data_IF_255584150452
#
_entry.id   IF_255584150452
#
_cell.length_a   1.000
_cell.length_b   1.000
_cell.length_c   1.000
_cell.angle_alpha   90.00
_cell.angle_beta   90.00
_cell.angle_gamma   90.00
#
_symmetry.space_group_name_H-M   'P 1'
#
loop_
_entity.id
_entity.type
_entity.pdbx_description
1 polymer ?
#
# COMPACT_ATOMS: atom_id res chain seq x y z
N UNK A 1 7.78 1.63 -17.10
CA UNK A 1 7.11 1.78 -17.60
C UNK A 1 5.50 1.02 -17.36
N UNK A 2 4.62 1.32 -17.69
CA UNK A 2 3.32 0.32 -17.60
C UNK A 2 2.08 0.78 -18.68
N UNK A 3 1.12 0.24 -18.57
CA UNK A 3 0.11 1.05 -19.28
C UNK A 3 -1.04 0.84 -18.57
N UNK A 4 -2.09 1.90 -18.70
CA UNK A 4 -3.68 1.60 -17.56
C UNK A 4 -4.43 0.61 -17.90
N UNK A 5 -3.99 -0.24 -16.91
CA UNK A 5 -5.22 -1.87 -17.39
C UNK A 5 -6.22 -1.42 -16.70
N UNK A 6 -6.41 -1.04 -15.53
CA UNK A 6 -7.93 -0.91 -14.88
C UNK A 6 -7.86 0.38 -14.39
N UNK A 7 -9.17 0.91 -14.41
CA UNK A 7 -9.31 2.44 -13.48
C UNK A 7 -10.64 2.16 -12.45
N UNK A 8 -10.70 1.80 -11.49
CA UNK A 8 -12.02 1.50 -10.45
C UNK A 8 -12.18 2.67 -9.27
N UNK A 9 -13.31 3.20 -9.43
CA UNK A 9 -13.44 4.19 -8.11
C UNK A 9 -14.29 3.03 -7.14
N UNK A 10 -14.20 2.67 -5.64
CA UNK A 10 -14.82 2.20 -4.71
C UNK A 10 -14.84 3.52 -4.13
N UNK A 11 -16.26 3.85 -3.68
CA UNK A 11 -17.04 4.77 -3.23
C UNK A 11 -17.52 4.79 -1.83
N UNK A 12 -16.88 3.82 -1.37
CA UNK A 12 -17.74 3.50 0.04
C UNK A 12 -16.23 3.45 0.74
N UNK A 13 -16.97 3.79 2.56
CA UNK A 13 -16.05 3.84 2.90
C UNK A 13 -15.08 3.00 3.66
N UNK A 14 -13.66 3.27 3.79
CA UNK A 14 -12.79 2.37 3.89
C UNK A 14 -12.32 1.24 2.86
N UNK A 15 -12.94 1.78 1.58
CA UNK A 15 -12.23 1.34 0.48
C UNK A 15 -11.43 1.69 0.18
N UNK A 16 -10.89 1.49 -1.57
CA UNK A 16 -10.01 2.24 -1.96
C UNK A 16 -9.70 3.65 -2.45
N UNK A 17 -10.97 3.59 -2.54
CA UNK A 17 -11.60 5.16 -3.48
C UNK A 17 -11.22 4.80 -4.92
N UNK A 18 -10.59 6.47 -5.62
CA UNK A 18 -10.13 6.03 -6.75
C UNK A 18 -8.95 5.00 -6.70
N UNK A 19 -8.71 4.23 -7.68
CA UNK A 19 -7.41 2.97 -7.97
C UNK A 19 -7.57 2.87 -9.03
N UNK A 20 -5.98 2.74 -9.53
CA UNK A 20 -5.41 2.55 -11.02
C UNK A 20 -4.36 1.24 -10.90
N UNK A 21 -4.80 0.34 -11.54
CA UNK A 21 -3.85 -0.69 -12.29
C UNK A 21 -3.06 -0.55 -13.50
N UNK A 22 -2.16 -0.23 -13.53
CA UNK A 22 -0.89 -0.45 -14.48
C UNK A 22 -0.14 -2.27 -14.79
N UNK A 23 -0.94 -2.50 -16.10
CA UNK A 23 -0.15 -3.57 -16.62
C UNK A 23 1.42 -3.19 -17.02
N UNK A 24 2.38 -3.94 -16.54
CA UNK A 24 3.78 -4.52 -16.66
C UNK A 24 4.37 -5.63 -17.65
N UNK A 25 5.66 -5.71 -18.46
CA UNK A 25 6.04 -6.51 -18.82
C UNK A 25 7.52 -7.18 -18.27
N UNK A 26 7.78 -8.17 -17.96
CA UNK A 26 9.33 -8.50 -17.58
C UNK A 26 9.97 -8.28 -19.05
N UNK A 27 10.99 -8.68 -19.39
CA UNK A 27 11.90 -8.53 -20.12
C UNK A 27 12.01 -10.52 -20.58
N UNK A 28 11.11 -11.08 -19.94
CA UNK A 28 11.04 -12.49 -20.23
C UNK A 28 9.67 -12.76 -20.77
N UNK A 29 8.96 -11.15 -20.81
CA UNK A 29 7.31 -11.79 -21.02
C UNK A 29 6.52 -11.77 -20.47
N UNK A 30 6.74 -12.16 -18.91
CA UNK A 30 5.81 -12.28 -17.76
C UNK A 30 5.06 -10.73 -17.60
N UNK A 31 3.65 -11.03 -17.10
CA UNK A 31 2.77 -9.94 -16.76
C UNK A 31 2.24 -9.82 -15.56
N UNK A 32 2.77 -8.58 -15.03
CA UNK A 32 2.15 -8.49 -13.57
C UNK A 32 1.65 -7.05 -13.40
N UNK A 33 1.32 -6.30 -12.51
CA UNK A 33 -0.07 -5.10 -12.19
C UNK A 33 0.74 -4.61 -11.11
N UNK A 34 0.48 -3.40 -11.01
CA UNK A 34 0.87 -2.52 -10.00
C UNK A 34 -0.83 -1.86 -10.10
N UNK A 35 -0.92 -1.64 -8.32
CA UNK A 35 -1.90 -1.27 -8.05
C UNK A 35 -1.87 -0.03 -7.34
N UNK A 36 -2.40 1.33 -7.65
CA UNK A 36 -2.26 2.30 -6.83
C UNK A 36 -3.99 3.06 -6.43
N UNK A 37 -4.03 2.59 -4.85
CA UNK A 37 -5.10 3.12 -4.25
C UNK A 37 -5.17 4.82 -3.77
N UNK A 38 -6.30 5.05 -3.31
CA UNK A 38 -6.50 6.37 -2.84
C UNK A 38 -6.13 7.87 -3.41
N UNK A 39 -6.54 7.36 -4.49
CA UNK A 39 -6.08 8.45 -5.66
C UNK A 39 -7.12 9.77 -5.75
N UNK A 40 -6.71 10.62 -5.87
CA UNK A 40 -7.73 11.81 -6.19
C UNK A 40 -8.55 11.58 -7.45
N UNK A 41 -9.52 11.42 -7.60
CA UNK A 41 -10.59 11.45 -8.58
C UNK A 41 -10.67 12.19 -10.12
N UNK A 42 -10.07 13.52 -9.28
CA UNK A 42 -9.66 14.23 -10.57
C UNK A 42 -8.72 14.60 -11.43
N UNK A 43 -7.25 13.41 -10.61
CA UNK A 43 -6.05 12.89 -11.24
C UNK A 43 -6.43 11.55 -12.37
N UNK A 44 -7.65 10.23 -11.51
CA UNK A 44 -8.09 9.30 -12.50
C UNK A 44 -8.62 10.03 -13.51
N UNK A 45 -9.77 10.84 -13.57
CA UNK A 45 -10.29 10.86 -14.43
C UNK A 45 -9.78 11.48 -16.21
N UNK A 46 -8.56 12.11 -15.66
CA UNK A 46 -7.68 12.37 -16.42
C UNK A 46 -7.30 11.05 -17.32
N UNK A 47 -7.00 9.76 -16.72
CA UNK A 47 -6.44 9.19 -17.55
C UNK A 47 -7.48 7.90 -18.40
N UNK A 48 -6.96 7.46 -19.40
CA UNK A 48 -7.84 6.37 -19.98
C UNK A 48 -7.19 4.79 -20.45
N UNK A 49 -8.34 3.96 -20.32
CA UNK A 49 -7.85 2.50 -20.55
C UNK A 49 -6.75 2.51 -21.71
N UNK A 50 -5.63 1.89 -21.77
CA UNK A 50 -4.78 1.44 -22.80
C UNK A 50 -3.43 3.05 -22.57
N UNK A 51 -3.83 3.78 -21.75
CA UNK A 51 -2.78 4.55 -21.59
C UNK A 51 -1.47 4.53 -21.33
N UNK A 52 0.18 4.73 -21.79
CA UNK A 52 1.21 4.32 -21.37
C UNK A 52 1.66 5.40 -20.69
N UNK A 53 2.28 5.09 -19.09
CA UNK A 53 2.82 5.80 -18.22
C UNK A 53 4.16 5.51 -18.84
N UNK A 54 5.17 6.51 -18.77
CA UNK A 54 6.76 6.49 -18.73
C UNK A 54 7.00 6.15 -17.18
N UNK A 55 8.31 5.97 -17.36
CA UNK A 55 9.11 5.17 -16.08
C UNK A 55 9.17 6.65 -15.04
N UNK A 56 9.13 7.05 -14.15
CA UNK A 56 9.42 8.12 -13.30
C UNK A 56 7.58 9.18 -13.31
N UNK A 57 7.00 8.77 -14.54
CA UNK A 57 5.89 9.66 -14.85
C UNK A 57 4.82 10.10 -13.41
N UNK A 58 4.79 11.44 -13.41
CA UNK A 58 3.42 11.70 -12.20
C UNK A 58 2.14 11.59 -13.31
N UNK A 59 1.22 10.67 -12.66
CA UNK A 59 0.46 10.76 -13.28
C UNK A 59 -0.95 10.56 -12.72
N UNK A 60 -0.80 10.68 -11.17
CA UNK A 60 -1.78 10.82 -10.35
C UNK A 60 -1.51 11.37 -9.41
N UNK A 61 -2.12 12.05 -8.37
CA UNK A 61 -2.40 12.36 -7.04
C UNK A 61 -3.07 11.75 -6.06
N UNK A 62 -2.85 11.75 -4.60
CA UNK A 62 -3.49 11.52 -3.68
C UNK A 62 -4.91 12.26 -3.35
N UNK A 63 -5.46 11.23 -3.00
CA UNK A 63 -7.26 11.64 -2.77
C UNK A 63 -7.28 12.44 -1.52
N UNK A 64 -8.28 13.25 -1.57
CA UNK A 64 -8.45 13.87 -0.35
C UNK A 64 -9.52 12.66 0.88
N UNK A 65 -9.49 12.52 1.91
CA UNK A 65 -10.51 12.00 2.47
C UNK A 65 -11.88 11.83 2.15
N UNK A 66 -12.67 13.19 1.63
CA UNK A 66 -13.59 12.78 1.39
C UNK A 66 -14.07 11.74 -0.20
N UNK A 67 -13.06 11.33 -0.52
CA UNK A 67 -12.96 10.38 -1.91
C UNK A 67 -11.94 9.74 -1.73
N UNK A 68 -11.46 9.31 -0.70
CA UNK A 68 -10.60 8.17 -0.91
C UNK A 68 -11.16 6.83 0.08
N UNK A 69 -11.86 6.92 0.54
CA UNK A 69 -12.17 6.09 1.48
C UNK A 69 -12.15 6.62 2.83
N UNK A 70 -12.44 7.63 3.13
CA UNK A 70 -12.12 8.39 4.21
C UNK A 70 -10.80 8.20 5.22
N UNK A 71 -9.84 7.52 4.73
CA UNK A 71 -8.58 7.03 4.55
C UNK A 71 -7.73 9.24 4.70
N UNK A 72 -6.55 8.77 5.54
CA UNK A 72 -5.51 10.24 5.37
C UNK A 72 -5.05 10.28 4.09
N UNK A 73 -4.33 11.10 3.48
CA UNK A 73 -4.53 10.84 2.45
C UNK A 73 -2.85 10.17 1.96
N UNK A 74 -2.42 8.89 1.32
CA UNK A 74 -1.76 8.18 1.34
C UNK A 74 -1.56 7.49 0.18
N UNK A 75 -0.71 6.42 0.13
CA UNK A 75 -0.79 5.49 -1.18
C UNK A 75 -0.95 4.15 -0.78
N UNK A 76 -1.74 3.67 -0.67
CA UNK A 76 -1.82 2.30 -1.00
C UNK A 76 -1.50 1.62 -2.58
N UNK A 77 -0.59 0.79 -2.02
CA UNK A 77 0.49 0.76 -3.30
C UNK A 77 0.87 -1.18 -3.23
N UNK A 78 0.29 -2.07 -4.10
CA UNK A 78 0.32 -3.73 -4.76
C UNK A 78 1.40 -3.97 -5.83
N UNK A 79 2.16 -4.67 -5.80
CA UNK A 79 2.49 -5.87 -6.95
C UNK A 79 1.15 -6.62 -7.08
N UNK A 80 1.39 -7.23 -8.38
CA UNK A 80 -0.23 -7.98 -8.46
C UNK A 80 0.05 -9.04 -9.24
N UNK A 81 0.78 -10.04 -9.01
CA UNK A 81 0.66 -10.93 -10.03
C UNK A 81 -0.52 -11.79 -10.53
N UNK A 82 -1.71 -12.41 -10.41
CA UNK A 82 -2.84 -12.46 -10.68
C UNK A 82 -3.82 -11.41 -10.52
N UNK A 83 -4.76 -10.93 -10.56
CA UNK A 83 -5.66 -10.26 -10.88
C UNK A 83 -7.18 -10.97 -10.10
N UNK A 84 -6.76 -12.30 -10.94
CA UNK A 84 -7.86 -13.39 -10.43
C UNK A 84 -9.53 -13.03 -10.86
N UNK A 85 -9.49 -12.10 -12.03
CA UNK A 85 -10.42 -11.94 -12.97
C UNK A 85 -11.54 -11.04 -12.07
N UNK A 86 -10.26 -9.91 -11.16
CA UNK A 86 -11.32 -8.93 -10.04
C UNK A 86 -11.39 -7.55 -10.91
N UNK A 87 -11.12 -7.69 -12.56
CA UNK A 87 -11.02 -6.45 -13.23
C UNK A 87 -10.27 -5.22 -12.18
N UNK A 88 -9.35 -5.14 -11.41
CA UNK A 88 -9.27 -4.21 -11.04
C UNK A 88 -9.33 -4.12 -9.27
N UNK A 89 -10.44 -4.79 -8.95
CA UNK A 89 -10.64 -5.01 -7.35
C UNK A 89 -10.28 -5.54 -6.78
N UNK A 90 -8.75 -5.28 -6.41
CA UNK A 90 -8.16 -5.80 -5.76
C UNK A 90 -8.74 -6.08 -3.72
N UNK A 91 -8.31 -6.93 -3.56
CA UNK A 91 -8.66 -6.76 -2.07
C UNK A 91 -7.46 -6.26 -1.17
N UNK A 92 -7.38 -5.02 -0.18
CA UNK A 92 -6.02 -4.69 0.37
C UNK A 92 -5.98 -5.37 1.51
N UNK A 93 -6.39 -6.22 1.86
CA UNK A 93 -6.61 -6.90 3.19
C UNK A 93 -7.52 -8.58 2.82
N UNK A 94 -6.49 -9.63 3.18
CA UNK A 94 -6.38 -11.07 3.28
C UNK A 94 -6.95 -11.45 4.63
N UNK A 95 -7.55 -12.86 4.31
CA UNK A 95 -7.55 -13.65 5.50
C UNK A 95 -6.62 -14.49 5.96
N UNK A 96 -6.20 -14.47 6.93
CA UNK A 96 -5.28 -15.52 7.72
C UNK A 96 -4.82 -16.76 7.22
N UNK A 97 -5.93 -17.47 7.00
CA UNK A 97 -6.12 -18.69 6.45
C UNK A 97 -5.67 -19.22 4.74
N UNK A 98 -5.69 -18.04 4.12
CA UNK A 98 -5.36 -17.86 2.53
C UNK A 98 -3.88 -17.12 2.66
N UNK A 99 -3.21 -16.79 3.62
CA UNK A 99 -1.88 -16.41 3.92
C UNK A 99 -0.89 -16.33 2.31
N UNK A 100 -0.90 -17.69 2.15
CA UNK A 100 0.16 -18.30 1.07
C UNK A 100 -0.26 -17.76 -0.52
N UNK A 101 -2.07 -17.99 -0.42
CA UNK A 101 -2.43 -17.16 -1.77
C UNK A 101 -2.34 -16.01 -1.84
N UNK A 102 -2.51 -15.04 -0.80
CA UNK A 102 -2.39 -13.85 -1.10
C UNK A 102 -0.74 -13.02 -1.37
N UNK A 103 -0.23 -14.13 -0.44
CA UNK A 103 1.50 -13.90 -0.83
C UNK A 103 1.77 -14.03 -2.28
N UNK A 104 1.00 -14.91 -2.85
CA UNK A 104 1.75 -15.11 -4.11
C UNK A 104 0.80 -14.64 -5.18
N UNK A 105 -1.00 -14.05 -4.85
CA UNK A 105 -1.21 -12.89 -6.13
C UNK A 105 -0.25 -11.90 -5.29
N UNK A 106 -0.19 -11.20 -4.50
CA UNK A 106 0.51 -10.12 -3.85
C UNK A 106 1.68 -9.88 -2.93
N UNK A 107 2.74 -10.31 -4.06
CA UNK A 107 3.96 -10.06 -3.30
C UNK A 107 4.71 -9.25 -2.58
N UNK A 108 5.69 -9.23 -1.77
CA UNK A 108 5.99 -8.07 -1.31
C UNK A 108 6.61 -6.91 -1.77
N UNK A 109 5.87 -5.70 -1.49
CA UNK A 109 5.88 -4.23 -2.74
C UNK A 109 7.49 -3.88 -2.49
N UNK A 110 8.17 -4.47 -1.95
CA UNK A 110 9.76 -4.09 -1.13
C UNK A 110 10.65 -4.43 -2.25
N UNK A 111 9.98 -5.53 -3.29
CA UNK A 111 10.78 -5.84 -4.54
C UNK A 111 11.00 -5.00 -5.98
N UNK A 112 9.96 -4.27 -5.70
CA UNK A 112 9.63 -2.68 -7.12
C UNK A 112 10.78 -1.59 -6.08
N UNK A 113 10.82 -1.74 -5.20
CA UNK A 113 11.37 -0.41 -4.59
C UNK A 113 12.97 -0.98 -4.32
N UNK A 114 13.23 -2.25 -4.21
CA UNK A 114 14.66 -2.06 -4.04
C UNK A 114 15.02 -2.43 -2.93
N UNK A 115 14.23 -2.01 -1.66
CA UNK A 115 14.75 -2.02 -0.41
C UNK A 115 13.60 -3.03 0.23
N UNK A 116 14.45 -3.90 0.98
CA UNK A 116 14.05 -4.68 2.69
C UNK A 116 14.77 -4.01 3.96
N UNK A 117 13.24 -4.00 4.47
CA UNK A 117 13.20 -3.71 5.96
C UNK A 117 13.21 -4.85 6.69
N UNK A 118 14.73 -5.40 7.32
CA UNK A 118 14.37 -6.80 7.56
C UNK A 118 13.44 -6.21 9.07
N UNK A 119 12.60 -7.09 9.63
CA UNK A 119 11.95 -7.32 10.71
C UNK A 119 12.59 -6.76 11.92
N UNK A 120 13.81 -7.50 11.80
CA UNK A 120 14.92 -7.33 13.22
C UNK A 120 15.69 -6.16 12.97
N UNK A 121 15.74 -5.01 11.77
CA UNK A 121 16.08 -3.83 12.08
C UNK A 121 15.13 -2.84 13.20
N UNK A 122 14.06 -3.04 12.49
CA UNK A 122 12.71 -2.28 13.35
C UNK A 122 12.72 -2.74 14.69
N UNK A 123 12.65 -3.69 14.94
CA UNK A 123 13.11 -4.37 16.60
C UNK A 123 14.18 -4.04 17.59
N UNK A 124 15.16 -3.67 16.80
CA UNK A 124 16.48 -3.15 17.51
C UNK A 124 16.39 -1.83 17.83
N UNK A 125 15.51 -1.30 17.37
CA UNK A 125 15.55 0.46 17.30
C UNK A 125 14.95 0.78 18.97
N UNK A 126 15.37 1.77 19.55
CA UNK A 126 14.58 2.30 21.00
C UNK A 126 13.15 2.77 20.08
N UNK A 127 12.61 2.85 21.28
CA UNK A 127 11.42 3.57 20.58
C UNK A 127 11.11 5.53 20.37
N UNK A 128 12.08 6.01 20.99
CA UNK A 128 12.64 6.88 20.67
C UNK A 128 13.31 7.47 19.08
N UNK A 129 13.65 6.50 18.62
CA UNK A 129 14.01 6.48 17.03
C UNK A 129 13.28 6.31 16.32
N UNK A 130 12.32 5.67 16.67
CA UNK A 130 11.24 5.41 15.58
C UNK A 130 10.40 6.37 15.72
N UNK A 131 9.86 6.98 16.97
CA UNK A 131 8.85 8.12 16.88
C UNK A 131 9.82 9.34 16.37
N UNK A 132 11.05 9.90 16.52
CA UNK A 132 12.00 10.68 15.52
C UNK A 132 11.46 10.37 14.32
N UNK A 133 12.12 9.41 13.75
CA UNK A 133 11.76 9.10 12.19
C UNK A 133 10.64 9.02 11.68
N UNK A 134 9.83 8.66 12.22
CA UNK A 134 8.59 8.77 12.05
C UNK A 134 7.72 9.87 11.74
N UNK A 135 8.00 10.91 12.68
CA UNK A 135 7.78 12.54 12.70
C UNK A 135 8.77 12.94 11.93
N UNK A 136 9.76 12.81 11.21
CA UNK A 136 10.70 13.34 10.49
C UNK A 136 10.05 12.75 8.82
N UNK A 137 9.70 11.69 8.84
CA UNK A 137 9.37 10.87 7.56
C UNK A 137 8.43 11.19 7.08
N UNK A 138 6.93 11.09 7.81
CA UNK A 138 5.10 11.19 7.81
C UNK A 138 4.78 12.33 8.13
N UNK A 139 5.27 13.45 9.33
CA UNK A 139 5.33 14.19 9.74
C UNK A 139 4.23 14.12 11.43
N UNK A 140 3.68 15.29 11.47
CA UNK A 140 3.12 15.37 12.71
C UNK A 140 1.30 15.41 12.70
N UNK A 141 1.26 15.13 11.22
CA UNK A 141 -0.25 15.09 11.47
C UNK A 141 -0.67 14.04 11.03
N UNK A 142 -0.31 12.57 11.29
CA UNK A 142 -0.76 11.61 11.64
C UNK A 142 -0.51 11.05 12.79
N UNK A 143 -1.08 11.25 14.03
CA UNK A 143 -1.22 10.66 15.10
C UNK A 143 -0.74 9.33 15.44
N UNK A 144 -0.26 9.28 16.95
CA UNK A 144 0.40 8.40 16.97
C UNK A 144 -0.73 7.92 18.02
N UNK A 145 -1.61 6.88 17.89
CA UNK A 145 -2.13 6.30 19.40
C UNK A 145 -0.97 5.81 20.71
N UNK A 146 -1.70 5.99 21.78
CA UNK A 146 -1.11 6.52 22.71
C UNK A 146 -0.01 7.51 22.82
N UNK A 147 0.22 8.75 21.97
CA UNK A 147 1.39 9.36 22.42
C UNK A 147 1.94 9.78 22.89
N UNK A 148 1.06 9.48 24.41
CA UNK A 148 2.21 9.67 25.86
C UNK A 148 3.33 8.28 25.93
N UNK A 149 2.52 7.47 25.27
CA UNK A 149 3.27 6.47 26.10
C UNK A 149 3.23 5.10 24.63
N UNK A 150 3.72 5.56 23.73
CA UNK A 150 3.99 4.90 21.93
C UNK A 150 4.21 3.46 22.33
N UNK A 151 3.25 2.63 21.97
CA UNK A 151 3.85 1.36 22.03
C UNK A 151 4.85 0.81 20.69
N UNK A 152 5.87 0.16 20.96
CA UNK A 152 6.76 -0.45 20.29
C UNK A 152 6.40 -2.49 20.51
N UNK A 153 5.32 -2.28 19.10
CA UNK A 153 5.37 -3.76 18.49
C UNK A 153 6.33 -3.97 17.96
N UNK A 154 7.14 -5.58 18.50
CA UNK A 154 7.77 -6.58 18.04
C UNK A 154 7.46 -7.37 17.74
N UNK A 155 6.46 -8.34 18.10
CA UNK A 155 5.57 -9.42 17.63
C UNK A 155 4.38 -9.27 17.71
N UNK A 156 3.45 -10.51 17.22
CA UNK A 156 2.14 -10.97 17.77
C UNK A 156 2.27 -12.69 17.47
N UNK A 157 1.54 -13.19 18.26
CA UNK A 157 0.60 -14.48 18.69
C UNK A 157 -1.11 -14.64 18.46
N UNK A 158 -1.73 -14.90 17.86
CA UNK A 158 -3.04 -14.71 17.39
C UNK A 158 -3.39 -13.74 17.01
N UNK A 159 -4.47 -13.13 18.40
CA UNK A 159 -4.95 -12.02 18.46
C UNK A 159 -3.84 -10.84 19.48
N UNK A 160 -3.19 -11.47 19.82
CA UNK A 160 -2.26 -10.80 20.61
C UNK A 160 -1.30 -10.25 19.85
N UNK A 161 -0.78 -9.04 20.34
CA UNK A 161 0.23 -8.01 19.70
C UNK A 161 1.23 -8.12 20.96
N UNK A 162 2.78 -8.66 21.15
CA UNK A 162 3.88 -8.10 21.59
C UNK A 162 4.41 -6.98 21.68
N UNK A 163 4.49 -6.78 22.79
CA UNK A 163 5.50 -4.92 22.70
C UNK A 163 6.84 -5.32 23.34
N UNK A 164 7.54 -4.49 23.02
CA UNK A 164 9.24 -4.23 23.62
C UNK A 164 9.27 -4.65 25.00
N UNK A 165 8.05 -4.99 25.96
CA UNK A 165 8.55 -4.96 27.44
C UNK A 165 7.62 -6.39 27.69
N UNK A 166 7.48 -7.40 26.43
CA UNK A 166 6.46 -8.65 26.31
C UNK A 166 5.59 -8.56 27.02
N UNK A 167 4.13 -7.65 26.72
CA UNK A 167 3.21 -7.46 27.02
C UNK A 167 2.35 -7.90 26.03
#
# INVERSE_FOLDING_TARGET
AGTVAFIHDDAVDFGFGPTVLLEHRTDEGDVFWTLYGHLSRRSVQKLSLGQAIAKGEAFAAFGAAAENGNWSPHLHFQVVTDHLGLEGRMYGVGVRDQWQVWQAVSPDPSVVFGFATPASVIVARDKDFLVRERHRRIGRSLSIAYSAAPLKIVGGEGAHLIDDEGN
#
